data_IF_867913070059
#
_entry.id   IF_867913070059
#
_cell.length_a   1.000
_cell.length_b   1.000
_cell.length_c   1.000
_cell.angle_alpha   90.00
_cell.angle_beta   90.00
_cell.angle_gamma   90.00
#
_symmetry.space_group_name_H-M   'P 1'
#
loop_
_entity.id
_entity.type
_entity.pdbx_description
1 polymer ?
#
# COMPACT_ATOMS: atom_id res chain seq x y z
N UNK A 1 25.38 -23.05 43.39
CA UNK A 1 23.81 -23.70 43.38
C UNK A 1 23.62 -23.58 41.78
N UNK A 2 23.14 -24.47 41.40
CA UNK A 2 23.10 -25.35 39.85
C UNK A 2 21.53 -24.53 39.25
N UNK A 3 22.39 -23.83 37.87
CA UNK A 3 21.36 -23.12 37.52
C UNK A 3 20.89 -24.64 36.25
N UNK A 4 19.48 -24.22 35.94
CA UNK A 4 18.87 -24.84 34.74
C UNK A 4 16.88 -24.63 34.88
N UNK A 5 16.15 -24.60 34.02
CA UNK A 5 15.83 -24.46 32.75
C UNK A 5 14.57 -24.12 33.20
N UNK A 6 14.38 -23.46 31.88
CA UNK A 6 13.75 -24.00 30.74
C UNK A 6 12.07 -23.97 30.37
N UNK A 7 11.98 -22.21 29.69
CA UNK A 7 10.57 -22.06 28.66
C UNK A 7 10.88 -21.77 27.21
N UNK A 8 11.20 -22.59 26.22
CA UNK A 8 11.59 -22.27 24.94
C UNK A 8 10.08 -22.53 24.23
N UNK A 9 9.89 -21.34 23.83
CA UNK A 9 8.43 -20.90 23.16
C UNK A 9 9.11 -20.68 21.54
N UNK A 10 8.81 -21.50 20.60
CA UNK A 10 9.33 -21.61 19.42
C UNK A 10 8.92 -19.71 18.56
N UNK A 11 9.50 -19.44 18.35
CA UNK A 11 9.38 -18.15 17.37
C UNK A 11 9.04 -18.57 16.13
N UNK A 12 7.86 -18.40 15.30
CA UNK A 12 7.67 -18.74 13.98
C UNK A 12 9.01 -17.69 13.23
N UNK A 13 9.45 -18.66 12.27
CA UNK A 13 10.25 -17.99 11.57
C UNK A 13 9.79 -16.53 10.81
N UNK A 14 10.84 -15.85 11.51
CA UNK A 14 11.08 -14.45 11.21
C UNK A 14 11.68 -14.80 9.63
N UNK A 15 11.59 -14.43 8.83
CA UNK A 15 11.97 -14.04 7.33
C UNK A 15 13.35 -12.86 7.60
N UNK A 16 14.40 -14.48 7.45
CA UNK A 16 15.89 -13.73 7.53
C UNK A 16 15.88 -12.78 6.68
N UNK A 17 16.23 -11.62 6.58
CA UNK A 17 17.02 -10.28 5.94
C UNK A 17 18.50 -10.41 6.20
N UNK A 18 18.58 -11.64 5.50
CA UNK A 18 20.76 -11.17 5.08
C UNK A 18 20.85 -10.98 4.04
N UNK A 19 22.17 -9.90 4.33
CA UNK A 19 23.10 -9.64 3.34
C UNK A 19 23.84 -8.43 3.22
N UNK A 20 24.69 -8.18 4.04
CA UNK A 20 26.51 -7.38 4.02
C UNK A 20 26.61 -7.17 2.86
N UNK A 21 25.79 -5.83 2.59
CA UNK A 21 26.23 -4.92 0.97
C UNK A 21 26.48 -3.80 0.65
N UNK A 22 27.53 -3.44 0.42
CA UNK A 22 28.40 -2.36 -0.48
C UNK A 22 27.22 -0.90 -1.04
N UNK A 23 27.70 0.52 -0.23
CA UNK A 23 26.83 1.88 -0.05
C UNK A 23 26.21 1.80 -2.23
N UNK A 24 26.76 1.47 -3.32
CA UNK A 24 25.17 1.10 -4.42
C UNK A 24 23.50 0.59 -4.10
N UNK A 25 23.89 -0.51 -2.91
CA UNK A 25 22.64 -1.19 -2.38
C UNK A 25 21.49 -0.43 -2.27
N UNK A 26 21.63 0.23 -1.50
CA UNK A 26 20.71 1.06 -1.01
C UNK A 26 19.90 1.81 -1.60
N UNK A 27 20.49 2.58 -2.73
CA UNK A 27 19.60 3.23 -4.25
C UNK A 27 18.74 2.01 -4.89
N UNK A 28 19.52 1.35 -5.17
CA UNK A 28 18.72 0.13 -6.04
C UNK A 28 17.61 -0.73 -4.90
N UNK A 29 17.75 -0.58 -4.00
CA UNK A 29 16.86 -1.19 -2.94
C UNK A 29 15.48 0.09 -2.66
N UNK A 30 16.08 1.38 -2.65
CA UNK A 30 14.82 2.58 -2.83
C UNK A 30 14.40 2.78 -4.18
N UNK A 31 14.99 2.14 -5.19
CA UNK A 31 14.16 2.16 -6.41
C UNK A 31 13.11 1.28 -6.73
N UNK A 32 13.67 -0.26 -6.26
CA UNK A 32 12.77 -1.41 -6.05
C UNK A 32 11.46 -1.29 -5.04
N UNK A 33 12.31 -0.45 -3.88
CA UNK A 33 10.59 -0.30 -2.98
C UNK A 33 9.69 0.61 -3.59
N UNK A 34 10.37 1.79 -4.13
CA UNK A 34 9.30 2.77 -5.41
C UNK A 34 8.99 2.34 -6.08
N UNK A 35 8.82 1.32 -6.44
CA UNK A 35 8.71 0.76 -7.77
C UNK A 35 7.86 -0.38 -7.02
N UNK A 36 7.35 -1.07 -6.49
CA UNK A 36 6.81 -1.54 -5.52
C UNK A 36 5.70 -0.60 -5.60
N UNK A 37 5.49 0.28 -4.62
CA UNK A 37 4.67 1.07 -4.00
C UNK A 37 3.73 1.89 -5.04
N UNK A 38 4.16 2.54 -6.22
CA UNK A 38 4.37 2.89 -7.25
C UNK A 38 3.40 1.64 -7.87
N UNK A 39 3.65 0.83 -8.54
CA UNK A 39 2.89 -0.20 -9.31
C UNK A 39 1.65 -0.65 -8.24
N UNK A 40 1.77 -0.78 -6.99
CA UNK A 40 0.41 -1.50 -6.13
C UNK A 40 -0.56 0.38 -6.58
N UNK A 41 0.03 1.41 -6.45
CA UNK A 41 -1.12 2.27 -6.53
C UNK A 41 -1.61 2.56 -7.75
N UNK A 42 -0.90 1.91 -8.76
CA UNK A 42 -1.49 2.05 -10.11
C UNK A 42 -2.52 0.90 -10.01
N UNK A 43 -2.06 -0.34 -9.69
CA UNK A 43 -3.23 -1.34 -9.47
C UNK A 43 -4.68 -0.93 -8.56
N UNK A 44 -4.42 0.03 -7.58
CA UNK A 44 -5.56 0.35 -6.59
C UNK A 44 -6.80 1.98 -7.50
N UNK A 45 -5.86 2.26 -8.45
CA UNK A 45 -5.96 3.48 -9.00
C UNK A 45 -6.82 2.71 -10.31
N UNK A 46 -6.67 1.42 -11.20
CA UNK A 46 -7.36 0.23 -12.60
C UNK A 46 -8.92 0.06 -11.87
N UNK A 47 -8.69 -0.34 -10.17
CA UNK A 47 -9.78 -1.12 -9.97
C UNK A 47 -10.54 0.01 -9.28
N UNK A 48 -10.63 1.39 -8.92
CA UNK A 48 -11.20 2.52 -8.12
C UNK A 48 -11.77 3.14 -9.68
N UNK A 49 -10.97 3.19 -10.98
CA UNK A 49 -11.24 3.74 -12.21
C UNK A 49 -12.84 2.87 -12.60
N UNK A 50 -12.64 1.64 -12.56
CA UNK A 50 -13.83 0.43 -12.54
C UNK A 50 -14.68 0.69 -11.66
N UNK A 51 -14.49 1.01 -10.84
CA UNK A 51 -15.85 1.57 -9.81
C UNK A 51 -16.60 2.51 -10.45
N UNK A 52 -16.08 3.69 -10.43
CA UNK A 52 -16.70 4.90 -10.61
C UNK A 52 -16.99 4.97 -12.66
N UNK A 53 -16.73 4.15 -13.22
CA UNK A 53 -17.43 4.38 -14.72
C UNK A 53 -18.73 2.97 -14.93
N UNK A 54 -18.40 2.18 -13.69
CA UNK A 54 -19.67 1.35 -14.00
C UNK A 54 -20.83 1.21 -12.44
N UNK A 55 -20.44 2.02 -12.13
CA UNK A 55 -21.89 2.15 -10.60
C UNK A 55 -21.95 3.85 -10.13
N UNK A 56 -22.60 3.77 -9.05
CA UNK A 56 -23.05 5.01 -8.97
C UNK A 56 -21.84 5.65 -8.06
N UNK A 57 -21.51 6.63 -7.86
CA UNK A 57 -20.24 7.64 -7.58
C UNK A 57 -20.76 7.41 -5.89
N UNK A 58 -20.23 6.73 -4.91
CA UNK A 58 -20.03 7.24 -3.59
C UNK A 58 -18.72 7.72 -3.09
N UNK A 59 -19.16 8.33 -2.62
CA UNK A 59 -17.74 9.68 -1.61
C UNK A 59 -16.62 8.86 -1.43
N UNK A 60 -16.63 7.70 -0.77
CA UNK A 60 -15.32 6.80 -0.41
C UNK A 60 -14.57 6.44 -1.30
N UNK A 61 -15.44 5.72 -2.47
CA UNK A 61 -14.34 5.32 -3.56
C UNK A 61 -13.73 6.46 -3.90
N UNK A 62 -13.90 7.70 -4.40
CA UNK A 62 -13.85 8.83 -4.98
C UNK A 62 -13.07 8.99 -4.40
N UNK A 63 -12.58 9.42 -3.06
CA UNK A 63 -11.20 10.01 -1.90
C UNK A 63 -10.03 8.87 -2.12
N UNK A 64 -10.27 7.81 -2.42
CA UNK A 64 -9.56 6.47 -2.67
C UNK A 64 -8.85 6.66 -3.86
N UNK A 65 -9.30 6.93 -4.83
CA UNK A 65 -8.77 7.50 -6.36
C UNK A 65 -8.19 8.09 -6.48
N UNK A 66 -8.37 9.30 -5.72
CA UNK A 66 -7.58 11.01 -5.83
C UNK A 66 -6.33 10.87 -5.16
N UNK A 67 -6.07 9.88 -3.76
CA UNK A 67 -5.06 9.49 -2.93
C UNK A 67 -4.13 8.76 -4.36
N UNK A 68 -4.68 7.30 -4.97
CA UNK A 68 -4.15 6.70 -6.15
C UNK A 68 -3.44 7.67 -6.99
N UNK A 69 -4.04 8.71 -7.65
CA UNK A 69 -3.70 9.14 -8.82
C UNK A 69 -2.75 10.46 -8.65
N UNK A 70 -2.78 10.97 -7.15
CA UNK A 70 -1.51 12.01 -6.63
C UNK A 70 -0.47 11.20 -6.55
N UNK A 71 -0.58 9.98 -5.64
CA UNK A 71 0.37 8.88 -5.60
C UNK A 71 1.27 8.70 -6.95
N UNK A 72 0.94 8.38 -7.87
CA UNK A 72 1.32 7.94 -9.26
C UNK A 72 2.04 9.23 -9.81
N UNK A 73 1.01 10.66 -9.72
CA UNK A 73 2.11 12.10 -10.44
C UNK A 73 3.54 12.17 -9.70
N UNK A 74 2.66 12.07 -8.46
CA UNK A 74 3.95 12.53 -7.60
C UNK A 74 5.63 11.37 -7.75
N UNK A 75 4.82 10.09 -7.58
CA UNK A 75 6.12 8.33 -7.68
C UNK A 75 6.79 8.61 -9.06
N UNK A 76 6.26 8.73 -10.08
CA UNK A 76 6.80 8.66 -10.81
C UNK A 76 8.22 9.51 -11.70
N UNK A 77 8.17 10.83 -10.75
CA UNK A 77 9.06 11.71 -11.19
C UNK A 77 10.06 10.87 -10.16
N UNK A 78 9.96 10.55 -8.98
CA UNK A 78 11.15 10.52 -7.97
C UNK A 78 11.83 9.11 -8.51
N UNK A 79 11.29 8.69 -9.58
CA UNK A 79 12.28 7.59 -10.25
C UNK A 79 13.66 7.90 -10.45
N UNK A 80 13.51 8.91 -11.52
CA UNK A 80 14.66 9.06 -11.76
C UNK A 80 15.53 10.18 -10.72
N UNK A 81 14.53 10.54 -9.96
CA UNK A 81 14.95 12.09 -9.22
C UNK A 81 16.07 11.12 -8.13
N UNK A 82 15.82 9.60 -7.62
CA UNK A 82 16.81 9.24 -6.96
C UNK A 82 18.61 8.88 -7.13
N UNK A 83 18.25 9.38 -8.25
CA UNK A 83 20.01 9.15 -8.54
C UNK A 83 20.33 11.00 -8.33
N UNK A 84 19.87 11.71 -7.78
CA UNK A 84 19.82 13.01 -7.72
C UNK A 84 20.05 13.60 -5.94
N UNK A 85 21.73 12.80 -5.59
CA UNK A 85 21.76 13.53 -3.69
C UNK A 85 20.61 14.54 -3.04
N UNK A 86 20.34 15.77 -3.77
CA UNK A 86 19.77 17.21 -3.42
C UNK A 86 18.33 17.14 -3.34
N UNK A 87 17.77 16.25 -3.68
CA UNK A 87 16.38 16.01 -3.87
C UNK A 87 15.76 14.63 -2.89
N UNK A 88 17.31 13.92 -2.15
CA UNK A 88 17.00 12.99 -1.43
C UNK A 88 15.88 12.94 -0.15
N UNK A 89 16.42 14.11 0.38
CA UNK A 89 15.71 14.52 1.56
C UNK A 89 13.98 14.87 1.70
N UNK A 90 13.65 15.27 0.53
CA UNK A 90 12.44 16.33 0.21
C UNK A 90 11.52 14.42 -0.17
N UNK A 91 11.97 13.38 -0.59
CA UNK A 91 11.16 11.94 -1.24
C UNK A 91 11.28 11.63 0.17
N UNK A 92 11.58 11.87 1.51
CA UNK A 92 11.48 10.96 2.61
C UNK A 92 10.21 11.61 3.46
N UNK A 93 9.97 12.95 2.99
CA UNK A 93 9.25 13.62 3.41
C UNK A 93 7.57 13.69 3.21
N UNK A 94 7.83 13.19 2.05
CA UNK A 94 6.76 13.00 0.58
C UNK A 94 6.23 11.26 1.06
N UNK A 95 7.36 10.52 1.32
CA UNK A 95 7.02 9.26 1.72
C UNK A 95 6.35 9.32 2.73
N UNK A 96 6.65 9.81 4.03
CA UNK A 96 5.97 9.37 5.02
C UNK A 96 4.84 9.84 4.85
N UNK A 97 4.60 11.35 4.22
CA UNK A 97 2.62 11.66 4.00
C UNK A 97 1.97 10.99 3.15
N UNK A 98 2.63 9.85 2.41
CA UNK A 98 1.84 9.03 1.28
C UNK A 98 1.59 7.72 2.49
N UNK A 99 2.40 6.98 3.04
CA UNK A 99 2.51 6.38 4.31
C UNK A 99 1.13 6.53 4.82
N UNK A 100 0.85 7.58 5.78
CA UNK A 100 -0.54 8.21 6.20
C UNK A 100 -1.63 8.30 5.47
N UNK A 101 -1.60 8.60 4.20
CA UNK A 101 -2.56 8.87 3.62
C UNK A 101 -3.40 7.31 2.99
N UNK A 102 -2.39 6.45 3.03
CA UNK A 102 -2.44 4.95 2.33
C UNK A 102 -2.87 3.99 3.69
N UNK A 103 -2.90 4.68 4.95
CA UNK A 103 -3.28 3.93 6.22
C UNK A 103 -4.65 4.41 5.94
N UNK A 104 -4.85 5.78 6.11
CA UNK A 104 -6.32 6.15 6.40
C UNK A 104 -6.80 5.45 5.02
N UNK A 105 -6.71 5.53 4.23
CA UNK A 105 -7.86 5.16 3.02
C UNK A 105 -7.90 3.40 3.19
N UNK A 106 -6.67 2.51 3.91
CA UNK A 106 -7.10 1.11 4.60
C UNK A 106 -8.14 1.41 5.45
N UNK A 107 -7.68 2.07 6.52
CA UNK A 107 -9.04 2.08 7.39
C UNK A 107 -10.26 2.25 7.31
N UNK A 108 -10.98 3.53 6.08
CA UNK A 108 -11.95 3.68 5.56
C UNK A 108 -12.44 2.13 4.58
N UNK A 109 -11.54 1.82 3.60
CA UNK A 109 -12.01 0.70 3.30
C UNK A 109 -12.52 -0.84 4.26
N UNK A 110 -11.94 -0.94 5.50
CA UNK A 110 -12.09 -1.70 6.13
C UNK A 110 -13.11 -1.25 7.09
N UNK A 111 -14.02 -0.16 7.14
CA UNK A 111 -14.86 0.66 7.83
C UNK A 111 -16.45 -0.23 6.72
N UNK A 112 -15.95 0.33 5.73
CA UNK A 112 -17.03 0.59 4.82
C UNK A 112 -17.63 -1.24 4.15
N UNK A 113 -16.25 -2.10 3.92
CA UNK A 113 -16.42 -3.66 3.50
C UNK A 113 -17.04 -4.68 4.85
N UNK A 114 -16.67 -4.26 5.93
CA UNK A 114 -17.21 -4.99 7.13
C UNK A 114 -18.56 -4.72 7.41
N UNK A 115 -19.05 -3.58 7.46
CA UNK A 115 -20.05 -2.97 8.30
C UNK A 115 -21.25 -3.82 7.93
N UNK A 116 -21.18 -4.92 6.78
CA UNK A 116 -22.97 -5.51 6.48
C UNK A 116 -22.40 -6.80 5.28
N UNK A 117 -23.29 -7.74 5.01
CA UNK A 117 -22.99 -8.68 3.75
C UNK A 117 -22.82 -7.68 2.77
N UNK A 118 -21.58 -8.44 2.01
CA UNK A 118 -21.26 -8.18 1.01
C UNK A 118 -22.84 -7.89 -0.56
N UNK A 119 -23.32 -8.52 -0.43
CA UNK A 119 -24.18 -8.47 -1.26
C UNK A 119 -25.77 -7.71 -1.15
N UNK A 120 -25.53 -6.84 0.06
CA UNK A 120 -27.39 -6.64 0.38
C UNK A 120 -27.11 -4.86 0.08
N UNK A 121 -25.94 -4.08 -0.39
CA UNK A 121 -25.81 -2.63 -0.11
C UNK A 121 -24.77 -2.14 -1.58
N UNK A 122 -24.44 -3.25 -1.60
CA UNK A 122 -24.08 -3.12 -3.45
C UNK A 122 -24.45 -2.89 -4.22
N UNK A 123 -24.48 -1.44 -5.20
CA UNK A 123 -24.81 -1.26 -6.02
C UNK A 123 -25.12 -2.03 -7.05
N UNK A 124 -26.52 -2.05 -7.61
CA UNK A 124 -26.67 -3.13 -8.78
C UNK A 124 -25.49 -3.15 -10.03
N UNK A 125 -24.82 -4.60 -9.89
CA UNK A 125 -23.50 -4.71 -10.84
C UNK A 125 -22.73 -6.01 -10.50
N UNK A 126 -22.32 -4.89 -9.13
CA UNK A 126 -21.31 -6.24 -8.43
C UNK A 126 -20.92 -6.47 -7.44
N UNK A 127 -21.31 -8.22 -7.95
CA UNK A 127 -21.29 -9.33 -7.21
C UNK A 127 -19.82 -10.03 -6.55
N UNK A 128 -18.93 -9.50 -6.65
CA UNK A 128 -17.93 -9.08 -6.61
C UNK A 128 -16.85 -8.66 -5.31
N UNK A 129 -17.55 -9.37 -3.90
CA UNK A 129 -17.22 -9.19 -2.41
C UNK A 129 -15.21 -9.08 -2.63
N UNK A 130 -14.67 -10.43 -3.60
CA UNK A 130 -13.54 -10.30 -4.05
C UNK A 130 -12.59 -9.07 -4.43
N UNK A 131 -13.21 -8.16 -4.96
CA UNK A 131 -12.66 -7.09 -5.65
C UNK A 131 -12.83 -5.92 -4.80
N UNK A 132 -13.45 -6.01 -3.81
CA UNK A 132 -13.56 -5.24 -2.35
C UNK A 132 -12.26 -5.14 -1.55
N UNK A 133 -12.01 -6.94 -1.07
CA UNK A 133 -11.01 -7.26 -0.51
C UNK A 133 -9.68 -7.38 -0.67
N UNK A 134 -10.01 -7.34 -2.49
CA UNK A 134 -8.36 -7.10 -3.36
C UNK A 134 -7.80 -5.50 -3.12
N UNK A 135 -8.63 -4.48 -3.39
CA UNK A 135 -8.71 -3.46 -2.88
C UNK A 135 -7.96 -2.82 -1.56
N UNK A 136 -8.59 -3.47 -0.65
CA UNK A 136 -7.93 -3.13 0.27
C UNK A 136 -6.62 -3.63 0.66
N UNK A 137 -6.60 -5.12 0.29
CA UNK A 137 -4.75 -5.64 0.41
C UNK A 137 -3.86 -4.92 -0.28
N UNK A 138 -4.43 -4.39 -1.46
CA UNK A 138 -3.57 -3.73 -2.15
C UNK A 138 -2.89 -1.94 -1.87
N UNK A 139 -3.98 -1.40 -1.12
CA UNK A 139 -3.61 -0.21 -0.74
C UNK A 139 -2.81 -0.50 0.81
N UNK A 140 -2.74 -1.41 1.17
CA UNK A 140 -1.41 -1.83 2.65
C UNK A 140 -0.27 -1.98 1.86
N UNK A 141 -0.31 -2.68 0.72
CA UNK A 141 1.06 -2.49 -0.09
C UNK A 141 1.81 -1.14 -0.77
N UNK A 142 0.90 -0.55 -0.91
CA UNK A 142 1.47 0.80 -1.22
C UNK A 142 1.71 1.94 -0.33
N UNK A 143 2.08 1.53 0.82
CA UNK A 143 2.23 2.12 1.97
C UNK A 143 4.04 1.55 1.88
#
# INVERSE_FOLDING_TARGET
MRFRSGFRFSDPEAPKASSTTSFSRPRILLFLLNFIKWSSACIVMAIASDFIHNYKRDGHTTFQEIIACTSIGFFLPTMPLAFYRRFTVHLIVLDYIYSHLWVTAFIFAAEDYNKSSCSKHSPGGLHSCTLKYALESWCIIAV
#
